data_IF_979410384478
#
_entry.id   IF_979410384478
#
_cell.length_a   1.000
_cell.length_b   1.000
_cell.length_c   1.000
_cell.angle_alpha   90.00
_cell.angle_beta   90.00
_cell.angle_gamma   90.00
#
_symmetry.space_group_name_H-M   'P 1'
#
loop_
_entity.id
_entity.type
_entity.pdbx_description
1 polymer ?
#
# COMPACT_ATOMS: atom_id res chain seq x y z
N UNK A 1 28.44 3.11 -16.64
CA UNK A 1 27.48 2.54 -15.18
C UNK A 1 25.94 3.13 -15.72
N UNK A 2 24.63 2.14 -15.43
CA UNK A 2 23.43 2.30 -15.82
C UNK A 2 23.25 3.27 -14.56
N UNK A 3 22.85 4.43 -15.02
CA UNK A 3 21.96 5.24 -13.90
C UNK A 3 20.88 4.72 -13.85
N UNK A 4 20.64 3.81 -12.11
CA UNK A 4 20.00 3.53 -11.41
C UNK A 4 18.85 4.94 -11.11
N UNK A 5 17.70 4.50 -11.69
CA UNK A 5 16.77 5.56 -11.13
C UNK A 5 15.93 5.32 -9.60
N UNK A 6 16.37 6.28 -9.01
CA UNK A 6 15.87 6.09 -7.43
C UNK A 6 14.02 6.21 -7.43
N UNK A 7 13.02 5.11 -7.31
CA UNK A 7 11.89 5.92 -7.18
C UNK A 7 11.19 6.43 -6.04
N UNK A 8 10.59 7.26 -6.93
CA UNK A 8 9.94 8.52 -6.31
C UNK A 8 8.36 7.75 -5.45
N UNK A 9 7.73 8.61 -4.60
CA UNK A 9 6.57 8.05 -3.91
C UNK A 9 5.38 7.98 -5.05
N UNK A 10 5.15 8.71 -6.14
CA UNK A 10 4.55 8.36 -7.36
C UNK A 10 4.90 6.87 -7.98
N UNK A 11 5.80 6.75 -8.22
CA UNK A 11 6.44 5.01 -8.66
C UNK A 11 6.26 4.47 -7.58
N UNK A 12 6.37 4.59 -6.50
CA UNK A 12 6.17 3.18 -5.28
C UNK A 12 4.25 3.42 -5.68
N UNK A 13 3.77 4.06 -5.09
CA UNK A 13 2.27 4.16 -5.51
C UNK A 13 1.81 3.56 -6.59
N UNK A 14 1.95 3.60 -7.90
CA UNK A 14 1.93 2.58 -8.63
C UNK A 14 2.41 1.17 -8.63
N UNK A 15 3.42 0.70 -8.09
CA UNK A 15 3.74 -0.32 -8.22
C UNK A 15 3.03 -1.26 -7.25
N UNK A 16 2.43 -0.68 -5.69
CA UNK A 16 1.76 -0.71 -4.99
C UNK A 16 0.63 -1.09 -5.28
N UNK A 17 -0.06 -0.15 -6.54
CA UNK A 17 -1.27 -0.70 -7.68
C UNK A 17 -1.33 -1.44 -8.37
N UNK A 18 -0.17 -2.02 -9.16
CA UNK A 18 -0.01 -2.80 -9.60
C UNK A 18 0.06 -4.40 -9.41
N UNK A 19 0.71 -4.20 -8.04
CA UNK A 19 0.89 -5.49 -7.35
C UNK A 19 -0.28 -5.75 -6.81
N UNK A 20 -1.30 -4.89 -6.23
CA UNK A 20 -2.05 -5.39 -5.35
C UNK A 20 -3.62 -6.01 -6.89
N UNK A 21 -3.63 -5.04 -8.48
CA UNK A 21 -4.19 -5.66 -8.84
C UNK A 21 -3.96 -7.18 -9.79
N UNK A 22 -2.52 -7.56 -9.31
CA UNK A 22 -2.02 -9.09 -9.92
C UNK A 22 -2.23 -10.07 -8.86
N UNK A 23 -2.26 -9.35 -7.70
CA UNK A 23 -1.97 -9.84 -6.33
C UNK A 23 -3.11 -9.73 -5.26
N UNK A 24 -4.02 -9.81 -5.35
CA UNK A 24 -5.08 -9.57 -4.27
C UNK A 24 -4.92 -10.60 -3.07
N UNK A 25 -4.60 -11.19 -3.08
CA UNK A 25 -4.49 -12.06 -1.47
C UNK A 25 -3.05 -12.24 -1.08
N UNK A 26 -1.94 -10.95 -1.32
CA UNK A 26 -1.06 -10.81 -1.00
C UNK A 26 -0.84 -11.05 0.51
N UNK A 27 -0.40 -11.67 1.41
CA UNK A 27 0.30 -11.85 2.77
C UNK A 27 1.07 -10.63 3.18
N UNK A 28 0.91 -9.85 4.34
CA UNK A 28 1.35 -8.65 4.95
C UNK A 28 2.73 -8.63 5.02
N UNK A 29 3.27 -10.17 5.17
CA UNK A 29 4.68 -10.47 5.46
C UNK A 29 5.63 -10.01 3.81
N UNK A 30 4.97 -10.83 3.19
CA UNK A 30 5.55 -10.89 1.52
C UNK A 30 5.02 -9.36 0.70
N UNK A 31 4.77 -8.33 1.42
CA UNK A 31 4.07 -7.22 0.79
C UNK A 31 5.30 -6.12 0.13
N UNK A 32 6.37 -6.09 0.87
CA UNK A 32 7.71 -5.19 1.04
C UNK A 32 8.21 -5.65 -0.06
N UNK A 33 8.30 -6.85 -0.34
CA UNK A 33 9.37 -7.49 -1.08
C UNK A 33 8.73 -7.87 -3.00
N UNK A 34 7.70 -8.03 -2.73
CA UNK A 34 7.11 -7.89 -3.97
C UNK A 34 6.51 -6.43 -4.38
N UNK A 35 6.22 -5.84 -3.50
CA UNK A 35 6.35 -4.15 -4.22
C UNK A 35 7.89 -3.77 -4.67
N UNK A 36 8.98 -4.28 -4.08
CA UNK A 36 10.42 -4.28 -4.50
C UNK A 36 10.65 -4.73 -5.87
N UNK A 37 9.68 -6.19 -5.83
CA UNK A 37 10.00 -6.64 -7.40
C UNK A 37 9.38 -6.17 -8.57
N UNK A 38 8.38 -5.47 -8.20
CA UNK A 38 7.51 -4.94 -8.98
C UNK A 38 8.05 -3.27 -9.93
N UNK A 39 8.80 -2.62 -8.66
CA UNK A 39 9.91 -1.69 -8.98
C UNK A 39 11.45 -1.94 -9.98
N UNK A 40 11.71 -3.54 -9.08
CA UNK A 40 12.69 -3.78 -10.24
C UNK A 40 12.30 -4.41 -11.58
N UNK A 41 11.11 -4.40 -11.93
CA UNK A 41 10.89 -5.06 -13.40
C UNK A 41 10.90 -3.92 -14.43
N UNK A 42 10.67 -2.65 -13.32
CA UNK A 42 10.37 -1.30 -14.22
C UNK A 42 11.56 -0.92 -14.08
N UNK A 43 12.78 -1.57 -13.81
CA UNK A 43 14.17 -1.24 -13.47
C UNK A 43 14.47 0.35 -12.83
N UNK A 44 14.05 0.42 -11.81
CA UNK A 44 14.32 0.88 -10.56
C UNK A 44 14.95 0.36 -9.36
N UNK A 45 16.13 0.97 -8.92
CA UNK A 45 16.83 1.00 -8.08
C UNK A 45 16.13 0.49 -6.38
N UNK A 46 16.21 -0.21 -5.95
CA UNK A 46 15.00 -0.63 -4.83
C UNK A 46 15.94 -0.41 -3.61
N UNK A 47 17.16 -1.19 -3.43
CA UNK A 47 18.26 -1.11 -2.57
C UNK A 47 17.77 -0.01 -1.50
N UNK A 48 17.88 1.13 -1.88
CA UNK A 48 17.22 2.17 -0.57
C UNK A 48 15.46 2.49 -0.42
N UNK A 49 14.71 1.57 -0.48
CA UNK A 49 13.74 1.71 -0.86
C UNK A 49 12.92 0.49 1.06
N UNK A 50 12.87 1.82 1.78
CA UNK A 50 13.09 0.68 3.79
C UNK A 50 11.32 0.27 3.18
N UNK A 51 10.99 -0.88 3.94
CA UNK A 51 10.10 -1.34 4.17
C UNK A 51 9.11 0.23 5.02
N UNK A 52 9.38 1.03 5.79
CA UNK A 52 8.69 1.69 6.76
C UNK A 52 8.15 2.78 5.39
N UNK A 53 9.45 3.03 4.37
CA UNK A 53 8.47 4.08 3.02
C UNK A 53 7.20 3.57 2.47
N UNK A 54 7.53 2.05 2.26
CA UNK A 54 6.35 1.16 1.68
C UNK A 54 5.07 0.90 2.28
N UNK A 55 5.20 1.07 3.96
CA UNK A 55 3.90 1.17 4.44
C UNK A 55 3.28 2.70 4.39
N UNK A 56 4.30 3.66 4.78
CA UNK A 56 3.41 4.48 5.09
C UNK A 56 3.09 5.18 3.41
N UNK A 57 3.55 4.74 2.19
CA UNK A 57 2.76 5.51 1.44
C UNK A 57 1.54 4.35 0.90
N UNK A 58 1.91 2.90 1.59
CA UNK A 58 -0.01 2.10 1.96
C UNK A 58 -0.53 2.81 2.42
N UNK A 59 -0.71 3.04 3.39
CA UNK A 59 -1.39 3.60 4.56
C UNK A 59 -1.82 5.29 4.29
N UNK A 60 -1.47 5.71 3.21
CA UNK A 60 -1.89 6.86 3.45
C UNK A 60 -2.68 7.25 1.72
N UNK A 61 -2.49 6.05 1.13
CA UNK A 61 -3.34 5.13 -0.06
C UNK A 61 -4.56 4.94 0.47
N UNK A 62 -4.68 3.95 1.86
CA UNK A 62 -5.72 3.73 1.97
C UNK A 62 -6.60 4.80 2.89
N UNK A 63 -5.62 5.63 3.59
CA UNK A 63 -6.80 6.21 4.37
C UNK A 63 -7.28 7.47 3.47
N UNK A 64 -6.42 8.21 2.45
CA UNK A 64 -7.11 8.71 1.52
C UNK A 64 -7.75 8.13 0.31
N UNK A 65 -8.72 7.16 0.76
CA UNK A 65 -9.68 6.39 -0.54
C UNK A 65 -9.17 5.90 -1.66
N UNK A 66 -8.00 6.29 -1.91
CA UNK A 66 -7.50 5.79 -3.22
C UNK A 66 -6.95 4.36 -3.68
N UNK A 67 -7.15 3.19 -2.24
CA UNK A 67 -7.21 1.88 -2.58
C UNK A 67 -7.96 1.67 -1.29
N UNK A 68 -8.59 0.17 -1.80
CA UNK A 68 -9.34 -0.28 -0.03
C UNK A 68 -7.80 -1.12 0.37
N UNK A 69 -8.36 -1.48 1.84
CA UNK A 69 -6.76 -2.01 3.29
C UNK A 69 -7.30 -3.34 2.32
N UNK A 70 -7.13 -3.65 1.64
CA UNK A 70 -6.91 -5.02 0.95
C UNK A 70 -6.18 -5.93 1.98
N UNK A 71 -4.74 -5.31 2.42
CA UNK A 71 -3.99 -5.81 3.72
C UNK A 71 -4.84 -6.21 4.76
N UNK A 72 -5.35 -5.55 5.32
CA UNK A 72 -6.38 -5.44 6.70
C UNK A 72 -5.39 -4.77 8.02
N UNK A 73 -4.56 -4.06 7.73
CA UNK A 73 -3.43 -3.81 8.71
C UNK A 73 -3.74 -2.05 9.14
N UNK A 74 -5.25 -1.25 8.59
CA UNK A 74 -4.95 -0.13 8.88
C UNK A 74 -6.51 0.17 10.07
N UNK A 75 -5.98 0.04 11.00
CA UNK A 75 -7.07 0.13 11.93
C UNK A 75 -7.59 1.33 11.82
N UNK A 76 -7.64 1.71 11.30
CA UNK A 76 -8.36 3.53 11.65
C UNK A 76 -8.71 4.13 10.12
N UNK A 77 -9.54 3.47 8.98
CA UNK A 77 -9.96 4.49 8.33
C UNK A 77 -11.15 5.47 8.71
N UNK A 78 -11.16 6.70 7.61
CA UNK A 78 -12.62 7.39 7.95
C UNK A 78 -13.57 6.80 7.38
N UNK A 79 -13.54 5.77 6.59
CA UNK A 79 -14.54 4.96 6.15
C UNK A 79 -15.36 4.03 7.25
N UNK A 80 -14.82 3.74 8.48
CA UNK A 80 -14.54 3.21 9.43
C UNK A 80 -16.05 3.97 10.47
N UNK A 81 -15.78 5.52 10.37
CA UNK A 81 -16.50 6.16 11.08
C UNK A 81 -17.64 6.46 10.17
N UNK A 82 -17.89 6.17 9.05
CA UNK A 82 -19.67 6.72 8.25
C UNK A 82 -20.25 4.98 8.64
N UNK A 83 -19.59 4.26 9.67
CA UNK A 83 -20.30 2.85 9.94
C UNK A 83 -20.85 3.29 11.08
N UNK A 84 -20.98 4.00 12.08
CA UNK A 84 -21.63 4.01 13.46
C UNK A 84 -22.74 5.11 13.69
N UNK A 85 -23.85 4.55 13.05
CA UNK A 85 -25.08 4.86 12.99
C UNK A 85 -25.91 3.87 13.39
N UNK A 86 -25.45 2.49 13.21
CA UNK A 86 -26.55 1.82 14.25
C UNK A 86 -25.94 0.91 15.64
N UNK A 87 -26.05 1.71 16.62
CA UNK A 87 -26.26 0.95 18.09
C UNK A 87 -26.99 1.91 18.53
N UNK A 88 -28.38 1.75 17.95
CA UNK A 88 -29.89 2.16 19.09
C UNK A 88 -29.88 0.38 19.38
N UNK A 89 -29.93 0.32 20.16
CA UNK A 89 -30.65 -0.75 21.51
C UNK A 89 -30.72 -0.12 22.78
N UNK A 90 -31.21 0.69 23.16
CA UNK A 90 -33.14 0.47 23.66
C UNK A 90 -33.31 -0.19 24.44
N UNK A 91 -32.86 -0.45 25.60
CA UNK A 91 -33.68 -0.86 26.66
C UNK A 91 -32.40 -0.24 28.34
#
# INVERSE_FOLDING_TARGET
MERYIHPHNKDIEEAIRELLSKKPHIHPLDFIDEVKKVLEEKKFYTGLVSGKRVWRIYEEMVRKGRIYDILGVVTQTPKDLDSNDYTTESK
#
